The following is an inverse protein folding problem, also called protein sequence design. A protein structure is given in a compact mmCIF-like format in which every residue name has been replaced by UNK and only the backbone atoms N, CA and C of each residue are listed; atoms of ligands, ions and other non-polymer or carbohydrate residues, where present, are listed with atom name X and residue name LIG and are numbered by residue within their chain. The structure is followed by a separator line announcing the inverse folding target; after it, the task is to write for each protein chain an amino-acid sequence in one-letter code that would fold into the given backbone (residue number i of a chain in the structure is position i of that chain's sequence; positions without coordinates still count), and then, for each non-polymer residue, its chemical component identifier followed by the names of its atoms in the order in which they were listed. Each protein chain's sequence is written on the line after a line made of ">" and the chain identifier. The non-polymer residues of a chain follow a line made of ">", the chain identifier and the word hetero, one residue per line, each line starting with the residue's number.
data_IF_740843388628
#
_entry.id   IF_740843388628
#
_cell.length_a   1.000
_cell.length_b   1.000
_cell.length_c   1.000
_cell.angle_alpha   90.00
_cell.angle_beta   90.00
_cell.angle_gamma   90.00
#
_symmetry.space_group_name_H-M   'P 1'
#
loop_
_entity.id
_entity.type
_entity.pdbx_description
1 polymer ?
#
# COMPACT_ATOMS: atom_id res chain seq x y z
N UNK A 1 0.60 0.08 -11.82
CA UNK A 1 -0.34 -0.43 -10.74
C UNK A 1 -1.94 0.18 -10.69
N UNK A 2 -2.11 -1.18 -10.97
CA UNK A 2 -4.30 -0.73 -11.75
C UNK A 2 -4.87 -0.83 -10.01
N UNK A 3 -5.40 0.72 -9.74
CA UNK A 3 -6.23 0.67 -8.34
C UNK A 3 -7.79 0.12 -8.60
N UNK A 4 -8.07 -0.29 -10.15
CA UNK A 4 -9.05 -1.00 -10.27
C UNK A 4 -9.02 -2.69 -9.80
N UNK A 5 -7.68 -3.09 -9.90
CA UNK A 5 -7.34 -4.16 -9.28
C UNK A 5 -7.19 -4.36 -8.10
N UNK A 6 -6.63 -3.14 -7.22
CA UNK A 6 -6.81 -3.20 -5.65
C UNK A 6 -8.42 -3.07 -5.01
N UNK A 7 -8.91 -2.39 -5.58
CA UNK A 7 -10.12 -2.52 -5.03
C UNK A 7 -10.96 -3.73 -5.08
N UNK A 8 -10.44 -4.43 -6.79
CA UNK A 8 -11.01 -5.93 -6.52
C UNK A 8 -10.85 -6.57 -5.90
N UNK A 9 -9.44 -6.81 -5.13
CA UNK A 9 -8.95 -7.70 -4.10
C UNK A 9 -8.80 -6.65 -2.65
N UNK A 10 -9.44 -5.72 -2.15
CA UNK A 10 -9.21 -4.94 -1.30
C UNK A 10 -9.09 -5.85 -0.22
N UNK A 11 -10.20 -6.90 0.23
CA UNK A 11 -9.62 -7.28 1.12
C UNK A 11 -8.65 -8.47 1.33
N UNK A 12 -7.66 -8.51 0.81
CA UNK A 12 -6.68 -9.13 0.55
C UNK A 12 -5.45 -7.88 0.49
N UNK A 13 -6.00 -6.90 0.37
CA UNK A 13 -4.59 -5.73 0.02
C UNK A 13 -4.82 -4.75 1.40
N UNK A 14 -5.60 -5.10 2.27
CA UNK A 14 -6.33 -4.73 3.37
C UNK A 14 -4.94 -4.23 4.32
N UNK A 15 -3.98 -5.99 4.56
CA UNK A 15 -3.20 -5.98 5.39
C UNK A 15 -1.92 -5.08 5.07
N UNK A 16 -1.50 -5.41 3.39
CA UNK A 16 -0.14 -5.09 2.98
C UNK A 16 -0.63 -2.98 3.43
N UNK A 17 -1.70 -3.01 3.56
CA UNK A 17 -1.86 -1.24 3.62
C UNK A 17 -1.89 -0.94 5.48
N UNK A 18 -1.99 -1.83 5.78
CA UNK A 18 -1.79 -1.53 7.19
C UNK A 18 -0.79 -1.38 7.70
N UNK A 19 0.43 -2.83 7.20
CA UNK A 19 1.52 -2.64 7.20
C UNK A 19 2.50 -1.90 7.04
N UNK A 20 2.00 -1.04 5.58
CA UNK A 20 2.87 -0.11 5.41
C UNK A 20 2.67 1.57 6.09
N UNK A 21 0.94 1.23 6.75
CA UNK A 21 0.92 2.75 7.29
C UNK A 21 -0.18 2.57 8.63
N UNK A 22 0.86 1.84 9.61
CA UNK A 22 0.18 1.30 10.63
C UNK A 22 -0.70 2.31 11.56
N UNK A 23 -0.81 3.71 11.02
CA UNK A 23 -1.62 4.49 12.40
C UNK A 23 -2.72 4.56 11.09
N UNK A 24 -3.34 3.61 10.21
CA UNK A 24 -5.03 3.52 10.26
C UNK A 24 -5.70 2.19 10.38
N UNK A 25 -6.90 2.82 11.05
CA UNK A 25 -7.52 1.51 11.78
C UNK A 25 -8.37 0.75 11.00
N UNK A 26 -9.10 -0.61 11.29
CA UNK A 26 -9.94 -1.17 10.49
C UNK A 26 -10.82 -0.49 9.74
N UNK A 27 -11.39 0.54 10.42
CA UNK A 27 -12.53 1.47 10.40
C UNK A 27 -12.54 2.24 9.14
N UNK A 28 -11.05 2.88 9.05
CA UNK A 28 -10.51 3.32 7.87
C UNK A 28 -9.92 2.46 6.81
N UNK A 29 -9.69 1.72 6.58
CA UNK A 29 -9.59 0.65 5.75
C UNK A 29 -11.01 0.32 4.67
N UNK A 30 -11.78 0.14 5.93
CA UNK A 30 -13.16 -0.07 5.75
C UNK A 30 -13.68 1.32 5.08
N UNK A 31 -13.38 2.24 4.86
CA UNK A 31 -13.75 3.17 4.55
C UNK A 31 -13.09 3.92 3.07
N UNK A 32 -11.48 2.94 2.91
CA UNK A 32 -11.22 3.25 2.21
C UNK A 32 -11.58 2.47 0.82
N UNK A 33 -11.76 1.11 1.03
CA UNK A 33 -12.56 0.30 0.16
C UNK A 33 -11.35 0.15 -1.50
N UNK A 34 -10.60 0.26 -1.07
CA UNK A 34 -9.62 0.07 -2.34
C UNK A 34 -9.73 1.50 -3.14
N UNK A 35 -10.15 2.60 -2.69
CA UNK A 35 -10.37 3.65 -3.06
C UNK A 35 -9.20 4.44 -3.12
N UNK A 36 -8.03 4.84 -3.99
CA UNK A 36 -6.98 5.55 -4.11
C UNK A 36 -7.06 6.97 -3.35
N UNK A 37 -8.07 7.90 -3.73
CA UNK A 37 -7.99 9.53 -3.35
C UNK A 37 -8.54 9.11 -1.54
N UNK A 38 -9.42 7.96 -1.46
CA UNK A 38 -9.88 7.82 -0.21
C UNK A 38 -8.68 7.70 0.66
N UNK A 39 -8.02 6.77 0.27
CA UNK A 39 -6.42 6.34 0.91
C UNK A 39 -5.20 7.61 1.20
N UNK A 40 -5.42 8.40 0.29
CA UNK A 40 -4.64 9.47 0.35
C UNK A 40 -5.10 10.32 1.86
N UNK A 41 -6.70 10.76 1.36
CA UNK A 41 -7.00 11.43 2.60
C UNK A 41 -7.01 11.01 3.48
N UNK A 42 -6.80 9.13 4.19
CA UNK A 42 -6.57 8.74 5.39
C UNK A 42 -5.20 8.76 5.37
N UNK A 43 -4.08 9.27 4.90
CA UNK A 43 -3.01 8.98 5.49
C UNK A 43 -2.86 10.34 5.47
N UNK A 44 -3.26 11.52 5.06
CA UNK A 44 -3.18 12.77 5.54
C UNK A 44 -3.70 13.55 6.61
N UNK A 45 -5.15 12.87 7.54
CA UNK A 45 -5.33 12.39 8.28
C UNK A 45 -4.81 12.13 9.61
N UNK A 46 -4.31 11.25 9.02
CA UNK A 46 -3.80 10.13 10.46
C UNK A 46 -2.51 10.74 10.67
N UNK A 47 -1.42 11.09 9.27
CA UNK A 47 -0.01 11.51 9.73
C UNK A 47 0.20 12.81 9.79
N UNK A 48 -0.75 13.90 9.40
CA UNK A 48 -0.62 15.24 9.44
C UNK A 48 0.10 15.50 8.03
N UNK A 49 0.16 14.82 6.93
CA UNK A 49 0.89 15.56 6.01
C UNK A 49 0.48 15.94 4.98
N UNK A 50 0.50 16.46 3.30
CA UNK A 50 -0.08 17.28 2.48
C UNK A 50 -0.08 16.21 1.65
N UNK A 51 -1.00 16.63 0.78
CA UNK A 51 -1.22 15.36 -0.36
C UNK A 51 -0.31 14.85 -1.17
N UNK A 52 0.74 15.62 -1.53
CA UNK A 52 1.86 15.28 -2.48
C UNK A 52 2.72 14.12 -1.66
N UNK A 53 2.74 14.43 -0.70
CA UNK A 53 3.22 13.82 0.26
C UNK A 53 2.99 12.14 0.66
N UNK A 54 1.64 12.06 1.10
CA UNK A 54 0.68 11.65 0.79
C UNK A 54 1.20 10.49 -0.40
N UNK A 55 0.71 11.22 -1.88
CA UNK A 55 0.90 11.00 -3.05
C UNK A 55 2.23 10.12 -3.54
N UNK A 56 3.10 10.71 -3.06
CA UNK A 56 4.47 9.83 -3.33
C UNK A 56 4.65 8.81 -2.54
N UNK A 57 4.18 8.76 -0.82
CA UNK A 57 4.38 7.15 -0.37
C UNK A 57 3.16 6.46 -0.80
N UNK A 58 2.40 6.66 -1.55
CA UNK A 58 1.45 5.73 -2.09
C UNK A 58 2.04 5.10 -3.68
N UNK A 59 3.19 6.16 -4.35
CA UNK A 59 3.73 5.81 -5.86
C UNK A 59 4.69 4.87 -5.50
N UNK A 60 5.39 5.22 -3.83
CA UNK A 60 6.83 4.15 -3.66
C UNK A 60 6.19 3.18 -3.13
N UNK A 61 5.22 2.91 -2.81
CA UNK A 61 4.12 1.69 -2.57
C UNK A 61 4.46 0.84 -3.44
N UNK A 62 4.52 -0.43 -2.90
CA UNK A 62 4.37 -1.62 -4.09
C UNK A 62 3.44 -2.72 -3.28
N UNK A 63 2.38 -2.34 -4.00
CA UNK A 63 1.02 -3.47 -2.91
C UNK A 63 1.51 -4.64 -3.67
N UNK A 64 1.60 -6.11 -3.03
CA UNK A 64 2.06 -7.58 -3.14
C UNK A 64 0.55 -7.84 -4.23
N UNK A 65 1.70 -8.21 -5.40
CA UNK A 65 0.22 -9.08 -6.13
C UNK A 65 1.03 -10.16 -7.16
N UNK A 66 0.57 -11.41 -6.69
CA UNK A 66 0.80 -12.42 -7.12
C UNK A 66 2.03 -12.71 -7.51
N UNK A 67 1.98 -12.55 -8.70
CA UNK A 67 3.97 -12.71 -9.34
C UNK A 67 4.77 -12.03 -8.93
N UNK A 68 4.38 -10.43 -8.69
CA UNK A 68 5.06 -9.44 -8.49
C UNK A 68 5.71 -9.47 -7.16
N UNK A 69 5.10 -9.75 -6.37
CA UNK A 69 5.49 -9.90 -4.97
C UNK A 69 6.62 -10.77 -4.32
N UNK A 70 6.25 -12.29 -5.30
CA UNK A 70 7.08 -13.11 -5.48
C UNK A 70 8.43 -12.66 -5.82
N UNK A 71 8.41 -12.32 -7.35
CA UNK A 71 9.98 -11.79 -7.83
C UNK A 71 11.04 -10.65 -6.93
N UNK A 72 9.88 -9.95 -6.28
CA UNK A 72 10.40 -8.32 -5.44
C UNK A 72 11.38 -9.51 -4.41
N UNK A 73 10.29 -10.58 -3.95
CA UNK A 73 11.34 -11.30 -2.80
C UNK A 73 12.08 -11.83 -2.88
N UNK A 74 12.29 -12.07 -4.11
CA UNK A 74 13.52 -13.62 -4.72
C UNK A 74 14.82 -12.56 -4.91
N UNK A 75 14.52 -10.83 -5.53
CA UNK A 75 15.44 -10.01 -6.08
C UNK A 75 16.20 -9.86 -4.61
N UNK A 76 15.43 -9.11 -3.64
CA UNK A 76 15.91 -9.04 -2.26
C UNK A 76 16.97 -10.54 -1.90
N UNK A 77 16.77 -11.15 -1.86
CA UNK A 77 17.58 -12.47 -1.36
C UNK A 77 18.43 -12.74 -2.07
N UNK A 78 18.42 -12.81 -3.20
CA UNK A 78 19.58 -12.61 -4.38
C UNK A 78 20.96 -11.28 -3.91
N UNK A 79 20.12 -10.13 -3.54
CA UNK A 79 21.09 -8.84 -3.20
C UNK A 79 21.59 -9.31 -2.07
N UNK A 80 20.70 -10.04 -0.78
CA UNK A 80 21.70 -10.51 0.21
C UNK A 80 22.78 -11.33 0.30
N UNK A 81 22.43 -12.21 -0.76
CA UNK A 81 23.58 -13.03 -0.99
C UNK A 81 25.01 -12.30 -1.89
N UNK A 82 24.23 -11.94 -2.71
CA UNK A 82 25.91 -10.86 -3.07
C UNK A 82 26.59 -10.30 -2.09
N UNK A 83 25.88 -9.45 -1.39
CA UNK A 83 26.46 -9.03 -0.33
C UNK A 83 27.11 -9.88 0.59
#
# INVERSE_FOLDING_TARGET
>A
MNWDQVKGQWSQMKGSVRKQWGKLTDDDLDVIAGERERLVGKIQERYGIAKEEADKQIANWNPPSGAEASRAERDKDLQRKAG
#
